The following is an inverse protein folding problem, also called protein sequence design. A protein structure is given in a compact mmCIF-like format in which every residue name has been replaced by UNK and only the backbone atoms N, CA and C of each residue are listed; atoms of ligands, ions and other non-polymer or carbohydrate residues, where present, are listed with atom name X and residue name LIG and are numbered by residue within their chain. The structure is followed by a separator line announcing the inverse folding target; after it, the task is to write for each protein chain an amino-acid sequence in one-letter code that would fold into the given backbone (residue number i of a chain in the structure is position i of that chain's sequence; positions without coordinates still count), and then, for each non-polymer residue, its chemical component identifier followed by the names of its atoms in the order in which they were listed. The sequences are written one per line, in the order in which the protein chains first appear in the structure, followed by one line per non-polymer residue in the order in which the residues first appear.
data_IF_479687860715
#
_entry.id   IF_479687860715
#
_cell.length_a   1.000
_cell.length_b   1.000
_cell.length_c   1.000
_cell.angle_alpha   90.00
_cell.angle_beta   90.00
_cell.angle_gamma   90.00
#
_symmetry.space_group_name_H-M   'P 1'
#
loop_
_entity.id
_entity.type
_entity.pdbx_description
1 polymer ?
#
# COMPACT_ATOMS: atom_id res chain seq x y z
N UNK A 1 -2.82 2.14 -22.72
CA UNK A 1 -3.38 0.74 -22.59
C UNK A 1 -4.65 0.62 -21.67
N UNK A 2 -5.56 -0.49 -21.56
CA UNK A 2 -6.52 -0.75 -21.40
C UNK A 2 -7.19 -0.28 -19.92
N UNK A 3 -8.30 -0.18 -19.58
CA UNK A 3 -8.19 0.18 -17.88
C UNK A 3 -8.19 -1.42 -17.09
N UNK A 4 -8.60 -2.67 -17.97
CA UNK A 4 -8.15 -4.08 -17.51
C UNK A 4 -6.27 -3.92 -17.23
N UNK A 5 -5.81 -3.75 -17.81
CA UNK A 5 -4.20 -3.63 -17.83
C UNK A 5 -3.86 -2.84 -17.19
N UNK A 6 -4.79 -1.58 -16.72
CA UNK A 6 -4.39 -0.37 -15.48
C UNK A 6 -4.33 -1.27 -14.28
N UNK A 7 -5.50 -2.26 -14.10
CA UNK A 7 -6.22 -2.74 -12.82
C UNK A 7 -5.43 -3.19 -12.24
N UNK A 8 -4.54 -4.58 -13.11
CA UNK A 8 -3.79 -5.45 -12.79
C UNK A 8 -2.51 -5.03 -12.71
N UNK A 9 -2.14 -3.88 -13.28
CA UNK A 9 -0.38 -3.25 -13.35
C UNK A 9 -0.49 -2.73 -11.90
N UNK A 10 -2.13 -2.01 -11.03
CA UNK A 10 -1.51 -1.26 -9.88
C UNK A 10 -1.65 -2.73 -8.73
N UNK A 11 -2.71 -3.55 -9.34
CA UNK A 11 -2.97 -4.84 -8.13
C UNK A 11 -1.38 -5.45 -8.34
N UNK A 12 -0.85 -5.53 -9.15
CA UNK A 12 0.99 -6.12 -9.22
C UNK A 12 1.92 -4.94 -8.50
N UNK A 13 1.68 -3.64 -8.22
CA UNK A 13 1.97 -2.87 -7.13
C UNK A 13 1.41 -2.47 -5.94
N UNK A 14 0.42 -2.96 -5.69
CA UNK A 14 -0.07 -3.34 -3.92
C UNK A 14 -0.04 -4.28 -3.41
N UNK A 15 0.35 -5.56 -4.17
CA UNK A 15 0.94 -6.98 -3.81
C UNK A 15 2.40 -6.55 -3.46
N UNK A 16 3.38 -5.97 -4.24
CA UNK A 16 4.88 -5.43 -3.76
C UNK A 16 4.53 -4.51 -2.07
N UNK A 17 3.81 -3.65 -2.44
CA UNK A 17 3.73 -2.80 -1.38
C UNK A 17 3.30 -3.40 -0.10
N UNK A 18 2.22 -4.35 -0.01
CA UNK A 18 1.50 -4.96 0.98
C UNK A 18 3.08 -6.41 1.61
N UNK A 19 3.93 -6.80 1.08
CA UNK A 19 4.70 -7.72 0.83
C UNK A 19 6.19 -6.75 1.91
N UNK A 20 6.29 -5.65 1.14
CA UNK A 20 7.32 -4.54 2.24
C UNK A 20 6.76 -4.06 3.50
N UNK A 21 5.70 -3.67 2.79
CA UNK A 21 4.68 -3.13 4.74
C UNK A 21 4.86 -4.54 5.93
N UNK A 22 4.74 -6.16 4.98
CA UNK A 22 4.95 -7.19 6.18
C UNK A 22 6.29 -7.79 6.62
N UNK A 23 7.24 -7.38 5.68
CA UNK A 23 8.31 -7.61 5.75
C UNK A 23 9.01 -6.59 7.29
N UNK A 24 8.21 -5.27 6.88
CA UNK A 24 8.65 -3.98 7.10
C UNK A 24 8.34 -3.77 9.21
N UNK A 25 6.91 -4.33 9.37
CA UNK A 25 6.08 -4.59 10.50
C UNK A 25 7.26 -5.74 11.30
N UNK A 26 7.26 -7.11 10.67
CA UNK A 26 8.39 -8.42 11.37
C UNK A 26 9.41 -7.91 12.03
N UNK A 27 10.45 -7.07 11.30
CA UNK A 27 11.51 -6.49 11.46
C UNK A 27 11.62 -5.65 12.51
N UNK A 28 10.44 -4.50 12.31
CA UNK A 28 9.91 -3.64 13.51
C UNK A 28 9.64 -4.19 15.10
N UNK A 29 9.00 -5.23 14.88
CA UNK A 29 8.94 -6.37 16.20
C UNK A 29 9.38 -6.99 16.64
N UNK A 30 10.53 -7.41 15.46
CA UNK A 30 11.75 -8.23 16.09
C UNK A 30 12.76 -7.28 16.83
N UNK A 31 13.06 -6.28 16.19
CA UNK A 31 14.06 -5.63 16.81
C UNK A 31 13.92 -3.89 17.83
N UNK A 32 12.46 -3.35 17.54
CA UNK A 32 12.11 -2.82 18.86
C UNK A 32 12.33 -1.45 18.02
N UNK A 33 12.96 -1.09 17.18
CA UNK A 33 13.16 0.13 15.76
C UNK A 33 13.95 -0.01 14.65
N UNK A 34 13.68 0.91 13.61
CA UNK A 34 14.08 0.99 12.35
C UNK A 34 15.15 1.37 11.92
N UNK A 35 15.76 1.69 10.64
CA UNK A 35 16.81 2.77 10.22
C UNK A 35 15.49 3.79 9.55
N UNK A 36 15.98 5.21 10.05
CA UNK A 36 15.08 5.96 9.22
C UNK A 36 15.17 6.48 7.97
N UNK A 37 16.43 5.73 6.85
CA UNK A 37 16.77 5.39 5.72
C UNK A 37 15.85 4.50 5.40
N UNK A 38 15.71 3.56 6.01
CA UNK A 38 14.57 2.25 5.40
C UNK A 38 13.17 2.78 5.62
N UNK A 39 12.79 3.32 6.72
CA UNK A 39 11.34 3.48 6.93
C UNK A 39 11.64 4.88 5.75
N UNK A 40 11.95 5.97 5.80
CA UNK A 40 11.83 6.95 4.55
C UNK A 40 11.52 6.37 3.14
N UNK A 41 12.75 5.10 2.73
CA UNK A 41 12.31 4.18 1.08
C UNK A 41 11.14 4.03 1.26
N UNK A 42 10.63 3.36 2.76
CA UNK A 42 9.39 2.70 2.48
C UNK A 42 8.28 3.62 2.27
N UNK A 43 8.17 4.57 2.71
CA UNK A 43 7.49 5.88 3.26
C UNK A 43 7.30 6.39 2.17
N UNK A 44 8.03 6.79 1.05
CA UNK A 44 8.27 7.08 -0.56
C UNK A 44 7.99 6.75 -1.41
N UNK A 45 8.23 5.33 -0.99
CA UNK A 45 6.94 4.33 -2.25
C UNK A 45 5.79 4.16 -2.32
N UNK A 46 5.09 4.22 -0.61
CA UNK A 46 3.67 3.93 -0.49
C UNK A 46 3.37 5.60 -0.49
N UNK A 47 3.59 6.57 -0.66
CA UNK A 47 3.02 7.95 -1.00
C UNK A 47 3.03 7.95 -2.70
N UNK A 48 4.16 7.58 -3.42
CA UNK A 48 4.70 7.35 -4.85
C UNK A 48 3.13 6.36 -5.50
N UNK A 49 3.21 5.36 -5.19
CA UNK A 49 1.79 4.86 -5.70
C UNK A 49 0.61 5.08 -5.06
N UNK A 50 0.79 5.63 -4.05
CA UNK A 50 -1.31 6.54 -3.64
C UNK A 50 -1.52 7.45 -4.63
N UNK A 51 -0.18 8.42 -4.77
CA UNK A 51 -0.17 9.80 -6.03
C UNK A 51 -0.55 8.79 -7.30
N UNK A 52 0.41 7.84 -7.77
CA UNK A 52 -0.17 6.77 -8.58
C UNK A 52 -1.59 6.78 -9.29
N UNK A 53 -2.16 6.63 -8.16
CA UNK A 53 -3.57 5.78 -8.05
C UNK A 53 -4.35 6.64 -8.28
N UNK A 54 -4.32 8.21 -8.11
CA UNK A 54 -4.74 9.17 -7.61
C UNK A 54 -4.84 9.86 -9.19
N UNK A 55 -3.71 9.86 -9.82
CA UNK A 55 -3.00 10.77 -11.02
C UNK A 55 -3.91 9.54 -12.03
N UNK A 56 -4.23 8.40 -12.18
CA UNK A 56 -5.09 7.66 -12.93
C UNK A 56 -6.62 7.50 -12.44
N UNK A 57 -6.99 8.70 -11.42
CA UNK A 57 -8.77 8.57 -11.19
C UNK A 57 -9.44 8.66 -11.90
N UNK A 58 -9.24 9.56 -13.36
CA UNK A 58 -10.43 9.59 -14.28
C UNK A 58 -10.21 8.16 -15.35
N UNK A 59 -9.53 7.00 -15.15
CA UNK A 59 -9.02 6.16 -16.04
C UNK A 59 -10.10 5.17 -14.87
N UNK A 60 -9.45 5.17 -13.83
CA UNK A 60 -10.05 4.02 -12.70
C UNK A 60 -11.75 4.41 -12.49
N UNK A 61 -12.36 5.78 -13.34
CA UNK A 61 -13.94 5.97 -12.91
C UNK A 61 -14.35 5.25 -14.78
N UNK A 62 -13.41 5.09 -15.66
CA UNK A 62 -14.19 4.21 -16.82
C UNK A 62 -14.42 2.81 -15.61
N UNK A 63 -13.74 2.05 -15.23
CA UNK A 63 -14.04 0.65 -14.80
C UNK A 63 -15.59 0.64 -14.76
N UNK A 64 -16.36 -0.90 -15.23
CA UNK A 64 -17.36 -0.41 -15.26
C UNK A 64 -17.64 -1.47 -13.60
N UNK A 65 -16.74 -2.23 -13.14
CA UNK A 65 -16.70 -2.93 -11.13
C UNK A 65 -16.45 -1.27 -10.36
N UNK A 66 -17.70 -1.23 -10.02
CA UNK A 66 -17.52 -0.06 -8.96
C UNK A 66 -16.87 -0.88 -7.58
N UNK A 67 -17.01 -2.45 -7.57
CA UNK A 67 -16.51 -2.56 -6.38
C UNK A 67 -14.83 -3.04 -6.51
N UNK A 68 -14.38 -3.40 -7.58
CA UNK A 68 -13.41 -3.23 -7.39
C UNK A 68 -12.19 -2.00 -7.73
N UNK A 69 -13.33 -0.84 -8.14
CA UNK A 69 -12.78 0.53 -8.33
C UNK A 69 -12.63 1.20 -7.16
N UNK A 70 -13.77 0.14 -5.51
CA UNK A 70 -13.92 1.01 -4.71
C UNK A 70 -12.59 0.33 -3.67
N UNK A 71 -12.36 -0.82 -4.08
CA UNK A 71 -11.52 -1.52 -3.05
C UNK A 71 -9.96 -1.20 -3.68
N UNK A 72 -9.45 -0.48 -5.20
CA UNK A 72 -7.98 0.04 -5.43
C UNK A 72 -8.65 1.29 -4.56
N UNK A 73 -8.77 2.24 -4.46
CA UNK A 73 -9.39 3.81 -3.61
C UNK A 73 -9.07 2.86 -2.47
N UNK A 74 -9.62 2.06 -1.68
CA UNK A 74 -9.58 1.80 -0.31
C UNK A 74 -8.14 1.39 -0.02
N UNK A 75 -7.74 0.64 -0.74
CA UNK A 75 -6.00 0.19 -0.80
C UNK A 75 -5.31 1.38 -0.60
N UNK A 76 -5.63 2.69 -1.80
CA UNK A 76 -4.47 3.77 -1.94
C UNK A 76 -4.88 4.63 -0.53
N UNK A 77 -6.02 4.96 0.13
CA UNK A 77 -6.71 5.16 1.55
C UNK A 77 -5.45 4.92 2.52
N UNK A 78 -5.34 3.29 2.65
CA UNK A 78 -4.47 2.29 3.36
C UNK A 78 -2.85 2.48 3.17
N UNK A 79 -2.48 2.55 2.10
CA UNK A 79 -0.87 3.40 1.60
C UNK A 79 -0.82 4.55 2.33
N UNK A 80 -1.86 5.53 2.07
CA UNK A 80 -1.53 6.67 2.74
C UNK A 80 -1.64 6.67 3.97
N UNK A 81 -2.26 6.17 4.65
CA UNK A 81 -2.14 6.25 6.28
C UNK A 81 -1.01 5.51 6.61
N UNK A 82 -0.90 3.99 6.01
CA UNK A 82 0.65 3.37 6.58
C UNK A 82 1.64 4.65 6.55
N UNK A 83 2.02 5.38 4.74
CA UNK A 83 2.54 6.38 4.95
C UNK A 83 2.94 7.72 6.07
N UNK A 84 2.13 8.00 6.24
CA UNK A 84 1.75 8.96 6.97
C UNK A 84 1.89 8.42 8.41
N UNK A 85 1.75 7.03 8.52
CA UNK A 85 2.28 6.65 10.26
C UNK A 85 3.92 6.12 10.48
N UNK A 86 4.64 6.32 9.25
CA UNK A 86 5.64 6.17 8.74
C UNK A 86 6.34 7.69 9.05
N UNK A 87 5.49 8.78 9.08
CA UNK A 87 6.47 10.29 9.46
C UNK A 87 6.46 10.48 10.74
N UNK A 88 6.18 9.61 11.57
CA UNK A 88 6.01 9.25 12.89
C UNK A 88 6.92 8.76 13.76
N UNK A 89 7.44 9.22 15.03
CA UNK A 89 8.18 8.48 15.49
C UNK A 89 9.93 8.46 15.91
N UNK A 90 10.01 10.22 14.97
CA UNK A 90 11.27 10.05 14.74
C UNK A 90 11.32 11.00 16.19
N UNK A 91 12.36 10.56 16.98
CA UNK A 91 12.95 10.74 18.63
C UNK A 91 14.51 11.69 17.74
N UNK A 92 15.01 12.78 19.24
CA UNK A 92 15.90 13.09 18.48
C UNK A 92 17.67 12.55 18.07
N UNK A 93 17.21 11.22 17.47
CA UNK A 93 18.24 9.77 17.28
C UNK A 93 17.95 10.44 15.73
N UNK A 94 19.06 10.75 15.07
CA UNK A 94 19.43 11.21 13.59
C UNK A 94 18.91 9.41 12.84
N UNK A 95 19.39 8.18 12.85
CA UNK A 95 19.96 6.70 12.79
C UNK A 95 18.72 6.05 12.77
N UNK A 96 17.73 6.27 14.01
CA UNK A 96 17.04 5.09 14.25
C UNK A 96 15.48 6.07 14.49
N UNK A 97 14.41 4.76 14.16
CA UNK A 97 13.10 5.50 14.35
C UNK A 97 12.13 3.89 14.84
N UNK A 98 11.30 5.10 15.97
CA UNK A 98 10.38 3.94 16.28
C UNK A 98 8.16 4.24 16.10
N UNK A 99 8.37 3.88 15.09
CA UNK A 99 7.13 3.80 14.52
C UNK A 99 5.65 3.28 15.26
N UNK A 100 4.51 3.34 14.86
CA UNK A 100 3.11 2.66 15.99
C UNK A 100 3.25 1.71 14.85
N UNK A 101 3.03 0.16 15.03
CA UNK A 101 3.33 -1.00 14.73
C UNK A 101 1.61 -0.90 14.63
N UNK A 102 0.95 -0.97 15.50
CA UNK A 102 -0.76 -1.13 15.39
C UNK A 102 -1.69 -0.56 14.40
N UNK A 103 -0.98 0.34 13.72
CA UNK A 103 -1.54 1.33 12.77
C UNK A 103 -0.87 0.94 11.68
N UNK A 104 0.32 0.48 11.87
CA UNK A 104 0.69 -0.17 10.48
C UNK A 104 0.24 -1.20 10.20
N UNK A 105 -0.19 -2.17 11.15
CA UNK A 105 -1.01 -3.71 10.54
C UNK A 105 -2.71 -3.22 10.49
N UNK A 106 -2.98 -2.15 10.96
CA UNK A 106 -4.37 -2.17 10.64
C UNK A 106 -4.49 -1.36 8.98
N UNK A 107 -3.54 -0.57 8.83
CA UNK A 107 -3.53 -0.64 7.31
C UNK A 107 -2.93 -1.62 6.39
N UNK A 108 -2.13 -2.72 7.11
CA UNK A 108 -2.00 -3.81 6.61
C UNK A 108 -3.32 -5.01 5.64
N UNK A 109 -3.89 -5.07 7.51
CA UNK A 109 -5.01 -5.87 7.37
C UNK A 109 -6.21 -5.01 6.03
N UNK A 110 -6.36 -3.77 6.06
CA UNK A 110 -7.35 -2.98 4.73
C UNK A 110 -6.18 -3.61 3.31
N UNK A 111 -5.33 -3.52 3.07
CA UNK A 111 -4.34 -3.92 2.11
C UNK A 111 -4.54 -5.50 1.69
N UNK A 112 -4.19 -6.66 2.26
CA UNK A 112 -4.79 -7.38 2.60
C UNK A 112 -6.52 -7.63 2.09
N UNK A 113 -6.95 -6.96 2.54
CA UNK A 113 -8.81 -7.62 2.00
C UNK A 113 -8.90 -6.84 0.76
N UNK A 114 -8.06 -5.51 0.15
CA UNK A 114 -8.51 -5.09 -0.97
C UNK A 114 -8.01 -6.02 -2.34
N UNK A 115 -6.75 -6.50 -1.92
CA UNK A 115 -6.04 -7.38 -2.75
C UNK A 115 -6.87 -8.62 -3.18
N UNK A 116 -7.16 -9.18 -1.96
CA UNK A 116 -7.81 -10.35 -1.92
C UNK A 116 -8.92 -10.63 -2.44
N UNK A 117 -9.46 -9.31 -2.49
CA UNK A 117 -11.14 -9.41 -3.57
C UNK A 117 -10.25 -8.80 -4.97
N UNK A 118 -9.39 -7.99 -5.50
CA UNK A 118 -9.08 -7.57 -6.44
C UNK A 118 -8.76 -9.10 -7.32
N UNK A 119 -7.89 -9.91 -6.23
CA UNK A 119 -7.36 -11.54 -7.25
C UNK A 119 -8.73 -11.92 -7.37
N UNK A 120 -9.73 -12.08 -6.62
CA UNK A 120 -11.18 -12.92 -6.51
C UNK A 120 -11.82 -12.27 -7.50
N UNK A 121 -11.86 -11.07 -8.29
CA UNK A 121 -12.25 -9.92 -9.16
C UNK A 121 -11.49 -10.09 -10.07
N UNK A 122 -10.34 -10.36 -10.24
CA UNK A 122 -9.91 -10.24 -11.55
C UNK A 122 -10.43 -11.27 -13.10
N UNK A 123 -11.27 -10.48 -13.66
CA UNK A 123 -11.58 -11.12 -14.83
C UNK A 123 -10.38 -11.78 -14.98
N UNK A 124 -10.95 -13.62 -14.41
CA UNK A 124 -9.71 -14.95 -14.63
C UNK A 124 -9.77 -14.60 -16.06
N UNK A 125 -8.22 -15.00 -16.54
CA UNK A 125 -8.01 -15.31 -18.33
C UNK A 125 -8.99 -16.44 -18.24
N UNK A 126 -10.29 -16.18 -19.35
CA UNK A 126 -10.55 -17.45 -20.20
C UNK A 126 -9.29 -17.72 -21.13
N UNK A 127 -8.64 -18.85 -20.54
CA UNK A 127 -7.69 -19.64 -21.19
C UNK A 127 -8.41 -20.68 -22.06
#
# INVERSE_FOLDING_TARGET
MTVDELARRLLTKLIAARSDLAAYIQMRKAKGYMSVSENDRLRERFFALALEIRDKGERLNEMPDRDSRSAIYRAEEALSSAAVCLMSGRQDCPTYISVNVDKLERSLNVLNYCIQYLNEHSPLEEA
#
